data_IF_909191169554
#
_entry.id   IF_909191169554
#
_cell.length_a   1.000
_cell.length_b   1.000
_cell.length_c   1.000
_cell.angle_alpha   90.00
_cell.angle_beta   90.00
_cell.angle_gamma   90.00
#
_symmetry.space_group_name_H-M   'P 1'
#
loop_
_entity.id
_entity.type
_entity.pdbx_description
1 polymer ?
#
# COMPACT_ATOMS: atom_id res chain seq x y z
N UNK A 1 12.19 5.48 10.75
CA UNK A 1 13.02 5.30 9.61
C UNK A 1 13.23 4.10 8.76
N UNK A 2 11.51 3.71 9.19
CA UNK A 2 10.78 2.04 8.11
C UNK A 2 11.05 1.90 6.92
N UNK A 3 10.85 2.98 6.28
CA UNK A 3 10.22 3.32 4.72
C UNK A 3 11.20 3.13 3.76
N UNK A 4 12.29 4.02 4.21
CA UNK A 4 14.09 4.12 3.94
C UNK A 4 14.56 1.97 3.13
N UNK A 5 14.10 1.41 4.69
CA UNK A 5 14.71 0.02 4.49
C UNK A 5 13.90 -0.60 3.33
N UNK A 6 12.56 -0.25 2.95
CA UNK A 6 11.85 -0.84 2.27
C UNK A 6 11.96 -0.79 0.94
N UNK A 7 12.28 0.81 0.54
CA UNK A 7 13.14 1.15 -0.62
C UNK A 7 14.28 0.62 -0.88
N UNK A 8 15.29 0.55 -0.28
CA UNK A 8 16.84 0.47 -0.52
C UNK A 8 16.99 -0.75 -0.80
N UNK A 9 16.01 -1.87 -0.15
CA UNK A 9 16.02 -2.99 -0.54
C UNK A 9 15.34 -3.36 -1.75
N UNK A 10 13.90 -3.22 -2.08
CA UNK A 10 13.32 -3.49 -2.82
C UNK A 10 12.62 -2.60 -4.04
N UNK A 11 13.56 -1.42 -4.48
CA UNK A 11 12.95 -0.59 -5.00
C UNK A 11 13.28 -0.89 -6.44
N UNK A 12 14.13 -1.65 -7.10
CA UNK A 12 14.35 -2.46 -8.26
C UNK A 12 12.78 -3.13 -8.58
N UNK A 13 12.72 -4.12 -7.47
CA UNK A 13 11.68 -4.90 -7.64
C UNK A 13 10.03 -4.46 -7.95
N UNK A 14 10.10 -3.10 -6.98
CA UNK A 14 8.84 -2.41 -6.62
C UNK A 14 8.63 -1.82 -8.01
N UNK A 15 9.58 -1.08 -8.28
CA UNK A 15 9.72 -0.01 -9.75
C UNK A 15 9.22 -1.10 -10.75
N UNK A 16 9.89 -2.04 -11.07
CA UNK A 16 9.48 -3.40 -12.10
C UNK A 16 8.35 -4.16 -11.74
N UNK A 17 7.82 -4.09 -10.75
CA UNK A 17 6.17 -4.35 -10.16
C UNK A 17 5.44 -3.32 -10.96
N UNK A 18 5.46 -2.11 -10.43
CA UNK A 18 4.31 -0.75 -11.02
C UNK A 18 4.47 -0.99 -12.74
N UNK A 19 5.48 -1.39 -12.67
CA UNK A 19 5.64 -0.82 -14.42
C UNK A 19 5.21 -1.68 -15.33
N UNK A 20 4.96 -3.12 -14.76
CA UNK A 20 4.46 -4.29 -14.85
C UNK A 20 2.86 -4.31 -15.13
N UNK A 21 2.81 -3.77 -13.79
CA UNK A 21 1.47 -3.86 -13.55
C UNK A 21 0.37 -2.71 -13.68
N UNK A 22 0.96 -1.78 -13.66
CA UNK A 22 -0.26 -0.53 -13.51
C UNK A 22 0.11 0.04 -14.90
N UNK A 23 1.03 -0.08 -15.63
CA UNK A 23 1.66 0.69 -17.31
C UNK A 23 0.69 2.16 -17.42
N UNK A 24 0.97 2.56 -16.15
CA UNK A 24 0.90 4.16 -16.19
C UNK A 24 2.49 5.31 -15.84
N UNK A 25 3.07 5.57 -16.67
CA UNK A 25 4.16 6.01 -16.87
C UNK A 25 4.52 6.78 -15.95
N UNK A 26 3.21 8.05 -15.14
CA UNK A 26 3.21 8.86 -14.57
C UNK A 26 3.47 8.13 -13.03
N UNK A 27 2.37 7.33 -12.85
CA UNK A 27 2.94 6.61 -11.93
C UNK A 27 4.33 5.88 -10.88
N UNK A 28 4.77 5.46 -12.32
CA UNK A 28 6.26 5.15 -12.03
C UNK A 28 7.08 6.16 -11.75
N UNK A 29 6.81 6.99 -12.44
CA UNK A 29 7.88 8.48 -12.34
C UNK A 29 7.25 8.81 -11.06
N UNK A 30 6.11 8.89 -10.36
CA UNK A 30 5.88 9.71 -9.28
C UNK A 30 6.81 8.78 -8.19
N UNK A 31 6.63 7.20 -8.61
CA UNK A 31 7.41 6.43 -7.17
C UNK A 31 8.66 6.31 -7.51
N UNK A 32 9.74 6.60 -8.20
CA UNK A 32 10.97 7.10 -8.08
C UNK A 32 11.60 8.45 -7.94
N UNK A 33 10.70 9.42 -8.12
CA UNK A 33 10.64 10.79 -7.28
C UNK A 33 10.73 10.59 -6.24
N UNK A 34 9.54 10.18 -5.57
CA UNK A 34 9.24 10.44 -3.90
C UNK A 34 9.75 8.99 -2.89
N UNK A 35 9.79 8.27 -3.44
CA UNK A 35 10.86 7.35 -3.27
C UNK A 35 10.31 6.38 -2.05
N UNK A 36 10.98 6.60 -0.82
CA UNK A 36 10.89 6.05 0.87
C UNK A 36 9.67 6.87 1.04
N UNK A 37 9.46 8.14 0.32
CA UNK A 37 8.17 8.77 0.69
C UNK A 37 6.81 8.60 0.01
N UNK A 38 7.12 7.85 -0.95
CA UNK A 38 5.94 7.91 -1.80
C UNK A 38 4.85 6.78 -1.04
N UNK A 39 3.46 6.87 -0.90
CA UNK A 39 2.22 6.09 -0.14
C UNK A 39 2.82 4.83 -0.25
N UNK A 40 3.05 3.96 -2.12
CA UNK A 40 2.80 2.65 -1.69
C UNK A 40 4.22 2.23 -0.96
N UNK A 41 5.47 2.84 -0.72
CA UNK A 41 6.46 2.02 -0.29
C UNK A 41 6.09 1.92 1.68
N UNK A 42 5.28 3.00 2.07
CA UNK A 42 4.35 3.23 3.37
C UNK A 42 3.51 2.01 3.71
N UNK A 43 2.84 2.11 2.14
CA UNK A 43 1.43 0.52 2.26
C UNK A 43 2.41 -0.81 2.16
N UNK A 44 3.41 -0.97 1.43
CA UNK A 44 4.35 -2.17 1.39
C UNK A 44 4.80 -2.24 2.86
N UNK A 45 5.15 -1.56 3.77
CA UNK A 45 6.19 -1.61 4.99
C UNK A 45 5.09 -2.47 5.84
N UNK A 46 3.81 -1.59 5.76
CA UNK A 46 2.79 -2.15 6.71
C UNK A 46 2.07 -3.66 6.22
N UNK A 47 2.24 -4.05 5.20
CA UNK A 47 2.26 -5.29 4.64
C UNK A 47 2.99 -5.83 5.05
N UNK A 48 4.58 -6.13 5.17
CA UNK A 48 5.54 -6.99 5.87
C UNK A 48 5.53 -6.86 6.73
N UNK A 49 5.43 -6.03 7.56
CA UNK A 49 5.24 -6.27 8.66
C UNK A 49 3.64 -6.94 9.02
N UNK A 50 2.82 -7.05 8.94
CA UNK A 50 1.47 -8.20 9.19
C UNK A 50 2.21 -9.52 8.93
N UNK A 51 2.75 -9.52 7.92
CA UNK A 51 3.23 -11.11 7.34
C UNK A 51 4.08 -11.56 7.92
N UNK A 52 5.37 -10.87 8.45
CA UNK A 52 6.22 -11.34 9.20
C UNK A 52 6.20 -11.25 10.52
N UNK A 53 4.67 -10.36 11.21
CA UNK A 53 4.70 -10.56 12.69
C UNK A 53 3.25 -9.70 13.15
N UNK A 54 2.60 -10.97 12.31
CA UNK A 54 0.88 -10.02 12.87
C UNK A 54 0.22 -9.81 13.93
N UNK A 55 0.53 -10.37 15.19
CA UNK A 55 0.73 -9.84 16.29
C UNK A 55 0.92 -8.83 17.23
N UNK A 56 2.31 -8.06 16.44
CA UNK A 56 2.62 -6.74 16.46
C UNK A 56 3.73 -6.54 15.77
N UNK A 57 4.06 -5.12 15.58
CA UNK A 57 4.91 -4.36 14.73
C UNK A 57 6.23 -5.00 14.88
N UNK A 58 7.19 -4.64 13.45
CA UNK A 58 8.45 -5.36 14.32
C UNK A 58 9.75 -4.33 13.81
N UNK A 59 10.52 -3.95 14.71
CA UNK A 59 11.37 -2.92 14.84
C UNK A 59 11.63 -2.85 13.46
N UNK A 60 12.23 -1.51 12.99
CA UNK A 60 13.61 -1.27 11.73
C UNK A 60 14.70 -2.54 11.72
N UNK A 61 15.08 -2.95 12.27
CA UNK A 61 16.23 -3.66 12.20
C UNK A 61 15.74 -5.53 11.87
N UNK A 62 14.72 -5.48 12.97
CA UNK A 62 14.18 -6.93 12.42
C UNK A 62 13.37 -6.98 11.48
N UNK A 63 12.81 -6.03 10.80
CA UNK A 63 12.29 -5.87 8.86
C UNK A 63 12.88 -6.48 8.04
N UNK A 64 13.77 -5.78 8.30
CA UNK A 64 15.37 -5.55 7.51
C UNK A 64 15.85 -6.63 7.40
N UNK A 65 16.34 -7.56 8.72
CA UNK A 65 16.72 -8.86 8.30
C UNK A 65 15.72 -9.99 7.84
N UNK A 66 14.48 -9.99 8.09
CA UNK A 66 13.58 -10.66 7.54
C UNK A 66 13.77 -10.55 6.13
N UNK A 67 13.41 -9.26 5.41
CA UNK A 67 13.61 -8.99 4.20
C UNK A 67 14.65 -9.75 3.36
N UNK A 68 16.16 -9.36 3.88
CA UNK A 68 16.99 -9.95 3.27
C UNK A 68 17.17 -11.22 3.19
N UNK A 69 16.99 -12.00 4.31
CA UNK A 69 16.86 -12.97 4.66
C UNK A 69 15.88 -13.84 3.43
N UNK A 70 14.48 -13.32 3.15
CA UNK A 70 13.89 -13.95 2.39
C UNK A 70 14.38 -13.78 1.44
N UNK A 71 14.76 -12.09 0.61
CA UNK A 71 14.97 -12.10 -0.32
C UNK A 71 16.33 -13.15 -0.65
N UNK A 72 17.61 -13.72 -0.23
CA UNK A 72 18.08 -14.77 -0.36
C UNK A 72 17.68 -16.22 -0.59
N UNK A 73 16.90 -16.46 0.45
CA UNK A 73 16.48 -17.45 0.47
C UNK A 73 15.01 -17.88 -0.54
N UNK A 74 14.53 -17.11 -0.65
CA UNK A 74 12.82 -17.12 -1.59
C UNK A 74 12.72 -16.19 -2.52
N UNK A 75 13.54 -15.50 -3.64
CA UNK A 75 13.27 -14.68 -3.92
C UNK A 75 12.21 -14.50 -5.13
N UNK A 76 11.57 -15.47 -5.55
CA UNK A 76 10.76 -15.95 -6.13
C UNK A 76 9.31 -15.74 -5.35
N UNK A 77 9.32 -15.82 -4.30
CA UNK A 77 7.94 -15.56 -2.99
C UNK A 77 8.15 -14.41 -2.84
N UNK A 78 8.93 -13.42 -2.44
CA UNK A 78 9.66 -11.94 -2.36
C UNK A 78 8.62 -11.48 -3.47
N UNK A 79 8.98 -11.63 -4.78
CA UNK A 79 8.64 -10.94 -5.93
C UNK A 79 7.00 -11.58 -6.06
N UNK A 80 6.82 -12.39 -5.34
CA UNK A 80 4.89 -12.78 -5.58
C UNK A 80 4.30 -11.75 -4.28
N UNK A 81 4.94 -11.72 -3.49
CA UNK A 81 4.64 -10.82 -2.50
C UNK A 81 4.25 -9.09 -2.81
N UNK A 82 5.25 -8.76 -3.26
CA UNK A 82 5.91 -7.35 -3.65
C UNK A 82 4.58 -7.21 -4.96
N UNK A 83 4.26 -8.14 -5.67
CA UNK A 83 3.40 -7.61 -6.64
C UNK A 83 1.78 -8.03 -5.89
N UNK A 84 2.01 -8.38 -5.40
CA UNK A 84 0.36 -8.89 -4.47
C UNK A 84 -0.03 -7.56 -3.94
N UNK A 85 0.94 -7.16 -3.02
CA UNK A 85 0.38 -5.71 -2.56
C UNK A 85 0.73 -4.77 -3.53
N UNK A 86 1.19 -4.45 -4.43
CA UNK A 86 1.43 -3.41 -5.19
C UNK A 86 -0.20 -3.10 -5.82
N UNK A 87 -0.66 -4.73 -6.62
CA UNK A 87 -1.69 -4.93 -6.85
C UNK A 87 -2.92 -4.38 -5.99
N UNK A 88 -2.71 -4.66 -4.69
CA UNK A 88 -3.94 -4.67 -3.89
C UNK A 88 -3.84 -3.01 -3.45
N UNK A 89 -2.89 -2.35 -3.45
CA UNK A 89 -2.38 -0.77 -3.64
C UNK A 89 -2.90 -0.08 -4.07
N UNK A 90 -2.93 -0.45 -5.61
CA UNK A 90 -3.53 0.12 -7.09
C UNK A 90 -5.03 0.20 -7.03
N UNK A 91 -5.60 -1.38 -6.46
CA UNK A 91 -7.12 -1.33 -6.70
C UNK A 91 -7.74 -1.10 -5.62
N UNK A 92 -6.82 -0.71 -4.59
CA UNK A 92 -7.66 0.53 -3.61
C UNK A 92 -8.17 1.93 -3.96
N UNK A 93 -6.92 2.04 -4.57
CA UNK A 93 -7.08 3.22 -4.66
C UNK A 93 -8.17 3.89 -6.08
N UNK A 94 -8.13 2.73 -6.92
CA UNK A 94 -9.16 2.74 -8.02
C UNK A 94 -10.67 2.44 -7.73
N UNK A 95 -10.84 2.20 -6.63
CA UNK A 95 -11.76 2.19 -5.69
C UNK A 95 -12.14 3.06 -5.19
N UNK A 96 -11.27 3.37 -4.18
CA UNK A 96 -11.82 4.90 -3.91
C UNK A 96 -12.03 6.11 -4.63
N UNK A 97 -11.06 6.58 -5.74
CA UNK A 97 -11.19 7.19 -6.88
C UNK A 97 -12.68 7.06 -7.65
N UNK A 98 -13.73 5.85 -7.60
CA UNK A 98 -14.64 5.80 -8.08
C UNK A 98 -15.77 5.89 -7.24
N UNK A 99 -15.48 5.77 -6.04
CA UNK A 99 -16.22 6.50 -4.98
C UNK A 99 -16.34 7.81 -4.73
N UNK A 100 -17.11 8.89 -5.30
CA UNK A 100 -16.63 10.38 -4.73
C UNK A 100 -17.24 10.18 -3.26
N UNK A 101 -16.86 10.30 -2.38
CA UNK A 101 -17.11 10.59 -1.09
C UNK A 101 -19.05 10.85 -1.37
N UNK A 102 -19.49 10.04 -1.13
CA UNK A 102 -20.99 9.55 -0.44
C UNK A 102 -21.30 11.19 -0.20
N UNK A 103 -21.50 12.34 -0.70
CA UNK A 103 -21.47 13.45 -0.16
C UNK A 103 -22.20 13.96 0.71
N UNK A 104 -22.07 14.91 2.06
CA UNK A 104 -22.55 15.53 3.26
C UNK A 104 -23.91 15.85 2.79
N UNK A 105 -24.51 15.79 1.43
CA UNK A 105 -26.14 15.58 0.96
C UNK A 105 -26.72 14.66 1.41
N UNK A 106 -25.91 13.10 1.30
CA UNK A 106 -27.02 11.93 2.38
C UNK A 106 -27.10 11.88 3.78
N UNK A 107 -26.58 12.85 4.37
CA UNK A 107 -26.77 12.92 5.63
C UNK A 107 -28.28 14.29 5.79
N UNK A 108 -28.22 15.17 4.72
CA UNK A 108 -29.27 15.92 4.91
C UNK A 108 -30.53 15.67 4.38
N UNK A 109 -30.35 14.86 3.58
CA UNK A 109 -32.03 14.09 3.39
C UNK A 109 -32.76 12.97 4.03
N UNK A 110 -32.30 12.35 5.37
CA UNK A 110 -32.33 11.97 5.97
C UNK A 110 -33.14 12.14 7.59
N UNK A 111 -32.97 13.89 7.65
CA UNK A 111 -33.16 14.27 8.57
C UNK A 111 -34.40 15.36 8.35
N UNK A 112 -35.05 15.26 7.21
CA UNK A 112 -36.67 15.75 7.28
C UNK A 112 -37.54 15.09 7.01
N UNK A 113 -38.27 14.30 8.18
CA UNK A 113 -38.99 12.98 8.28
C UNK A 113 -40.10 13.38 9.71
N UNK A 114 -40.66 13.86 9.94
CA UNK A 114 -41.59 13.95 11.26
C UNK A 114 -41.39 14.10 12.63
N UNK A 115 -41.92 14.96 12.90
CA UNK A 115 -42.68 14.53 14.30
C UNK A 115 -43.51 14.92 14.33
N UNK A 116 -44.19 13.25 14.27
CA UNK A 116 -45.36 12.88 14.56
C UNK A 116 -45.73 12.46 16.34
N UNK A 117 -46.37 12.99 16.92
CA UNK A 117 -47.11 12.96 18.34
C UNK A 117 -47.42 11.65 19.03
N UNK A 118 -47.13 11.15 19.95
CA UNK A 118 -47.58 10.86 20.80
C UNK A 118 -47.79 11.27 21.89
#
# INVERSE_FOLDING_TARGET
MSNLVIWTLLSPLILRCVDRIIRDPVESMSLESEREKHPLVNYLEQRFNEVFKPDGGLSCPELEERLRDMKERYPEKLEKLVETFVKEYYQYLKYRKRKPALSREYYSATFSGESISL
#
